data_IF_523640064504
#
_entry.id   IF_523640064504
#
_cell.length_a   1.000
_cell.length_b   1.000
_cell.length_c   1.000
_cell.angle_alpha   90.00
_cell.angle_beta   90.00
_cell.angle_gamma   90.00
#
_symmetry.space_group_name_H-M   'P 1'
#
loop_
_entity.id
_entity.type
_entity.pdbx_description
1 polymer ?
#
# COMPACT_ATOMS: atom_id res chain seq x y z
N UNK A 1 8.47 42.26 58.69
CA UNK A 1 8.19 41.93 60.54
C UNK A 1 7.00 41.98 60.48
N UNK A 2 6.92 40.43 61.24
CA UNK A 2 5.36 39.92 62.37
C UNK A 2 3.98 40.31 61.38
N UNK A 3 3.19 39.00 61.84
CA UNK A 3 3.46 37.91 62.16
C UNK A 3 2.26 36.63 61.58
N UNK A 4 2.72 35.54 61.96
CA UNK A 4 1.61 33.70 61.62
C UNK A 4 0.65 33.75 62.74
N UNK A 5 0.10 33.05 62.76
CA UNK A 5 -0.65 31.95 63.30
C UNK A 5 -1.58 32.17 64.13
N UNK A 6 -3.19 31.90 64.20
CA UNK A 6 -3.95 31.18 64.56
C UNK A 6 -5.15 30.54 64.58
N UNK A 7 -5.15 29.58 63.83
CA UNK A 7 -6.52 28.98 63.80
C UNK A 7 -6.58 27.48 63.18
N UNK A 8 -6.04 26.55 63.55
CA UNK A 8 -6.56 25.24 63.75
C UNK A 8 -6.87 24.60 65.35
N UNK A 9 -8.42 24.24 64.90
CA UNK A 9 -8.24 22.88 65.66
C UNK A 9 -9.86 22.84 65.32
N UNK A 10 -10.38 21.83 65.45
CA UNK A 10 -12.21 21.24 65.91
C UNK A 10 -12.64 21.42 64.00
N UNK A 11 -13.13 19.90 63.90
CA UNK A 11 -13.82 18.63 64.47
C UNK A 11 -13.83 17.92 63.47
N UNK A 12 -12.83 16.90 63.51
CA UNK A 12 -12.70 15.71 63.19
C UNK A 12 -14.02 14.69 64.33
N UNK A 13 -14.94 14.38 63.68
CA UNK A 13 -16.19 13.30 64.16
C UNK A 13 -16.69 12.91 63.02
N UNK A 14 -16.68 11.78 62.58
CA UNK A 14 -17.87 10.94 61.75
C UNK A 14 -16.71 10.10 61.16
N UNK A 15 -16.47 8.71 61.78
CA UNK A 15 -15.80 7.52 61.73
C UNK A 15 -16.08 6.76 62.59
N UNK A 16 -17.41 5.86 62.47
CA UNK A 16 -17.44 4.47 62.98
C UNK A 16 -18.87 4.23 62.65
N UNK A 17 -18.56 2.59 62.32
CA UNK A 17 -19.22 1.94 61.67
C UNK A 17 -19.37 2.03 59.86
N UNK A 18 -18.37 1.00 59.38
CA UNK A 18 -18.25 -0.62 59.58
C UNK A 18 -17.10 -1.59 59.44
N UNK A 19 -16.94 -2.49 60.40
CA UNK A 19 -15.62 -2.90 60.26
C UNK A 19 -15.95 -3.74 60.51
N UNK A 20 -16.35 -5.31 59.69
CA UNK A 20 -16.50 -6.63 59.66
C UNK A 20 -16.23 -7.50 58.78
N UNK A 21 -14.89 -7.85 58.29
CA UNK A 21 -15.26 -9.35 57.98
C UNK A 21 -13.76 -9.41 57.14
N UNK A 22 -12.06 -9.97 57.97
CA UNK A 22 -11.24 -10.56 57.54
C UNK A 22 -11.03 -11.90 58.27
N UNK A 23 -10.12 -12.61 57.47
CA UNK A 23 -9.98 -13.96 57.71
C UNK A 23 -10.96 -15.39 58.04
N UNK A 24 -10.66 -15.82 56.78
CA UNK A 24 -10.91 -17.41 56.43
C UNK A 24 -10.26 -18.37 55.40
N UNK A 25 -9.52 -18.96 55.61
CA UNK A 25 -8.89 -20.02 55.02
C UNK A 25 -7.31 -19.50 53.97
N UNK A 26 -6.20 -19.78 54.83
CA UNK A 26 -5.28 -20.29 54.45
C UNK A 26 -5.14 -21.39 55.18
N UNK A 27 -4.75 -22.37 54.42
CA UNK A 27 -4.25 -23.91 54.59
C UNK A 27 -4.12 -24.81 54.00
N UNK A 28 -2.37 -24.81 54.13
CA UNK A 28 -1.83 -25.91 52.85
C UNK A 28 -2.53 -27.59 53.38
N UNK A 29 -2.27 -28.13 51.85
CA UNK A 29 -1.58 -29.63 52.38
C UNK A 29 -1.47 -30.11 50.68
N UNK A 30 -0.37 -30.68 50.41
CA UNK A 30 0.58 -31.39 49.59
C UNK A 30 -0.62 -32.52 48.83
N UNK A 31 0.17 -32.81 47.47
CA UNK A 31 0.11 -33.81 47.06
C UNK A 31 -0.25 -34.76 45.81
N UNK A 32 0.13 -34.18 44.67
CA UNK A 32 0.78 -35.12 43.58
C UNK A 32 -0.67 -35.59 43.20
N UNK A 33 -0.84 -34.99 41.70
CA UNK A 33 -0.57 -35.84 40.48
C UNK A 33 -0.33 -34.93 39.02
N UNK A 34 0.82 -35.63 38.69
CA UNK A 34 1.21 -35.55 37.16
C UNK A 34 0.25 -35.51 36.18
N UNK A 35 -0.33 -34.45 35.26
CA UNK A 35 -1.52 -34.99 33.96
C UNK A 35 -1.30 -33.81 32.93
N UNK A 36 -0.27 -34.66 31.76
CA UNK A 36 -0.67 -33.94 30.75
C UNK A 36 -0.75 -32.66 30.40
N UNK A 37 0.49 -31.91 29.97
CA UNK A 37 0.14 -30.82 28.87
C UNK A 37 -0.01 -30.94 27.92
N UNK A 38 -1.90 -31.25 27.35
CA UNK A 38 -2.19 -31.03 26.19
C UNK A 38 -2.20 -29.76 25.97
N UNK A 39 -1.30 -29.81 24.24
CA UNK A 39 -1.65 -28.84 23.27
C UNK A 39 -3.26 -28.35 23.38
N UNK A 40 -3.68 -26.88 23.64
CA UNK A 40 -4.13 -26.72 22.99
C UNK A 40 -4.67 -26.91 21.61
N UNK A 41 -5.73 -26.91 20.95
CA UNK A 41 -5.89 -27.36 19.11
C UNK A 41 -5.72 -26.28 18.85
N UNK A 42 -4.69 -25.78 17.99
CA UNK A 42 -5.00 -24.87 17.29
C UNK A 42 -5.74 -24.75 16.45
N UNK A 43 -7.03 -23.84 16.33
CA UNK A 43 -8.14 -23.98 15.78
C UNK A 43 -7.60 -24.72 13.92
N UNK A 44 -8.78 -25.46 13.79
CA UNK A 44 -8.33 -25.67 12.40
C UNK A 44 -8.12 -24.71 11.25
N UNK A 45 -7.41 -24.26 10.26
CA UNK A 45 -6.92 -23.64 9.11
C UNK A 45 -8.41 -23.69 8.50
N UNK A 46 -9.55 -22.40 8.30
CA UNK A 46 -10.42 -23.16 7.47
C UNK A 46 -10.53 -23.94 6.03
N UNK A 47 -11.23 -24.53 6.19
CA UNK A 47 -10.95 -25.64 4.55
C UNK A 47 -11.04 -24.98 3.82
N UNK A 48 -10.27 -24.85 3.05
CA UNK A 48 -10.72 -24.09 1.47
C UNK A 48 -12.57 -24.55 0.90
N UNK A 49 -13.01 -23.71 1.13
CA UNK A 49 -14.45 -23.67 0.90
C UNK A 49 -14.42 -23.89 -0.86
N UNK A 50 -15.35 -25.53 -1.25
CA UNK A 50 -15.19 -25.97 -2.30
C UNK A 50 -16.50 -25.00 -2.91
N UNK A 51 -15.55 -24.15 -3.92
CA UNK A 51 -16.74 -23.65 -5.03
C UNK A 51 -17.54 -23.99 -5.62
N UNK A 52 -19.47 -24.53 -5.83
CA UNK A 52 -19.72 -24.99 -6.72
C UNK A 52 -19.75 -24.86 -8.17
N UNK A 53 -19.60 -25.69 -8.45
CA UNK A 53 -19.22 -25.84 -9.97
C UNK A 53 -20.85 -24.75 -10.93
N UNK A 54 -20.77 -23.50 -11.27
CA UNK A 54 -22.06 -23.14 -11.53
C UNK A 54 -21.98 -21.49 -11.25
N UNK A 55 -21.44 -20.59 -10.56
CA UNK A 55 -21.80 -19.64 -10.33
C UNK A 55 -20.62 -18.38 -10.80
N UNK A 56 -21.31 -17.49 -11.44
CA UNK A 56 -20.55 -16.26 -12.16
C UNK A 56 -20.04 -15.20 -10.63
N UNK A 57 -18.23 -15.17 -11.20
CA UNK A 57 -17.55 -14.11 -10.13
C UNK A 57 -17.51 -13.06 -11.03
N UNK A 58 -17.98 -11.28 -10.55
CA UNK A 58 -17.43 -10.48 -11.19
C UNK A 58 -17.39 -9.09 -10.32
N UNK A 59 -17.08 -9.12 -8.26
CA UNK A 59 -16.56 -8.04 -8.32
C UNK A 59 -14.95 -8.12 -7.66
N UNK A 60 -14.61 -7.65 -7.59
CA UNK A 60 -12.96 -7.28 -7.09
C UNK A 60 -12.93 -6.72 -6.04
N UNK A 61 -13.16 -5.74 -5.79
CA UNK A 61 -13.34 -4.82 -4.41
C UNK A 61 -14.21 -3.91 -3.99
N UNK A 62 -14.64 -4.43 -2.82
CA UNK A 62 -15.66 -3.24 -2.64
C UNK A 62 -15.46 -2.55 -0.99
N UNK A 63 -15.57 -1.14 -1.41
CA UNK A 63 -14.89 -0.17 -0.39
C UNK A 63 -15.78 0.72 -0.03
N UNK A 64 -15.66 1.25 1.25
CA UNK A 64 -17.11 1.79 1.86
C UNK A 64 -16.23 3.49 2.47
N UNK A 65 -16.70 5.06 2.46
CA UNK A 65 -15.92 5.55 3.04
C UNK A 65 -17.13 6.38 3.86
N UNK A 66 -17.35 6.24 5.35
CA UNK A 66 -17.95 6.78 6.27
C UNK A 66 -18.15 8.22 6.42
N UNK A 67 -19.10 9.42 6.29
CA UNK A 67 -19.32 10.01 6.81
C UNK A 67 -20.26 10.70 7.80
N UNK A 68 -20.98 12.08 7.82
CA UNK A 68 -21.91 12.17 8.92
C UNK A 68 -23.35 12.06 8.39
N UNK A 69 -23.75 10.85 8.99
CA UNK A 69 -24.97 10.03 8.80
C UNK A 69 -25.03 9.25 6.95
N UNK A 70 -23.98 9.58 6.54
CA UNK A 70 -24.08 8.85 5.47
C UNK A 70 -22.70 7.76 5.03
N UNK A 71 -23.03 7.02 3.75
CA UNK A 71 -21.44 6.30 3.62
C UNK A 71 -21.20 5.86 1.92
N UNK A 72 -20.34 6.64 1.72
CA UNK A 72 -19.97 6.59 0.09
C UNK A 72 -19.34 5.31 0.09
N UNK A 73 -19.72 4.62 -1.06
CA UNK A 73 -19.85 3.08 -1.68
C UNK A 73 -19.07 3.17 -2.72
N UNK A 74 -18.08 2.42 -3.19
CA UNK A 74 -16.82 2.38 -4.39
C UNK A 74 -16.80 0.79 -5.05
N UNK A 75 -17.03 0.06 -5.85
CA UNK A 75 -17.15 -1.43 -6.39
C UNK A 75 -16.42 -1.09 -7.76
N UNK A 76 -15.14 -1.94 -7.97
CA UNK A 76 -14.57 -2.42 -9.65
C UNK A 76 -15.53 -3.71 -9.81
N UNK A 77 -16.49 -3.27 -11.05
CA UNK A 77 -16.78 -4.41 -12.10
C UNK A 77 -15.41 -5.39 -12.67
N UNK A 78 -15.47 -6.54 -12.54
CA UNK A 78 -14.59 -7.33 -13.09
C UNK A 78 -14.61 -7.62 -14.43
N UNK A 79 -14.12 -7.20 -15.67
CA UNK A 79 -14.43 -6.76 -16.91
C UNK A 79 -12.84 -8.00 -17.56
N UNK A 80 -13.56 -8.52 -18.62
CA UNK A 80 -13.14 -9.75 -19.39
C UNK A 80 -11.59 -9.37 -20.70
N UNK A 81 -11.12 -8.56 -20.28
CA UNK A 81 -10.03 -8.62 -21.23
C UNK A 81 -8.49 -9.59 -20.85
N UNK A 82 -8.90 -10.25 -19.46
CA UNK A 82 -7.59 -10.90 -18.99
C UNK A 82 -7.21 -12.39 -19.76
N UNK A 83 -8.87 -12.75 -20.87
CA UNK A 83 -8.68 -14.09 -21.67
C UNK A 83 -8.40 -13.93 -23.09
N UNK A 84 -8.14 -12.48 -23.49
CA UNK A 84 -7.36 -12.29 -24.56
C UNK A 84 -5.56 -12.01 -25.14
N UNK A 85 -5.24 -12.20 -23.97
CA UNK A 85 -3.70 -12.55 -24.21
C UNK A 85 -2.92 -13.86 -24.61
N UNK A 86 -3.24 -14.53 -25.55
CA UNK A 86 -2.08 -15.73 -25.66
C UNK A 86 -0.78 -15.34 -25.23
N UNK A 87 -0.50 -16.23 -24.19
CA UNK A 87 0.83 -16.25 -23.26
C UNK A 87 1.68 -16.76 -24.26
N UNK A 88 2.92 -15.67 -24.13
CA UNK A 88 3.91 -15.92 -25.27
C UNK A 88 4.39 -16.49 -24.10
N UNK A 89 4.94 -17.83 -23.40
CA UNK A 89 5.93 -18.47 -22.36
C UNK A 89 6.44 -19.64 -23.87
N UNK A 90 7.85 -19.01 -24.09
CA UNK A 90 8.90 -19.34 -24.31
C UNK A 90 9.70 -20.16 -23.26
N UNK A 91 9.72 -21.42 -23.11
CA UNK A 91 11.20 -21.56 -22.07
C UNK A 91 10.88 -22.13 -21.01
N UNK A 92 9.98 -23.26 -20.83
CA UNK A 92 11.13 -24.16 -19.72
C UNK A 92 10.35 -25.84 -19.97
N UNK A 93 11.41 -26.04 -21.32
CA UNK A 93 11.57 -27.65 -21.27
C UNK A 93 12.52 -28.18 -20.12
N UNK A 94 11.83 -29.30 -20.08
CA UNK A 94 12.59 -30.66 -19.28
C UNK A 94 13.03 -30.09 -18.07
N UNK A 95 12.46 -30.74 -17.12
CA UNK A 95 12.56 -31.12 -15.48
C UNK A 95 11.28 -31.84 -14.95
N UNK A 96 10.57 -32.58 -15.39
CA UNK A 96 9.91 -34.12 -14.91
C UNK A 96 9.52 -35.30 -15.31
N UNK A 97 10.53 -35.99 -15.45
CA UNK A 97 10.14 -37.17 -14.65
C UNK A 97 9.11 -38.00 -15.72
N UNK A 98 9.45 -38.91 -16.83
CA UNK A 98 10.03 -39.73 -16.91
C UNK A 98 9.73 -40.96 -16.01
N UNK A 99 8.83 -41.26 -15.00
CA UNK A 99 8.46 -41.94 -14.18
C UNK A 99 7.27 -42.65 -14.45
N UNK A 100 6.28 -43.04 -15.35
CA UNK A 100 5.39 -43.69 -15.48
C UNK A 100 5.48 -44.85 -16.45
N UNK A 101 6.84 -45.35 -17.52
CA UNK A 101 6.19 -45.81 -18.43
C UNK A 101 7.06 -47.25 -18.03
N UNK A 102 7.13 -47.75 -17.13
CA UNK A 102 7.72 -49.48 -16.38
C UNK A 102 6.77 -50.33 -15.22
N UNK A 103 5.60 -49.72 -15.31
CA UNK A 103 4.90 -50.64 -14.86
C UNK A 103 3.22 -51.15 -15.65
N UNK A 104 2.66 -51.80 -16.48
CA UNK A 104 2.24 -51.38 -17.64
C UNK A 104 2.51 -52.90 -18.38
N UNK A 105 3.71 -53.63 -18.16
CA UNK A 105 3.82 -55.32 -19.05
C UNK A 105 4.03 -56.24 -18.42
N UNK A 106 2.84 -56.78 -17.76
CA UNK A 106 3.07 -58.30 -17.93
C UNK A 106 1.61 -58.90 -17.39
N UNK A 107 0.86 -59.81 -18.11
CA UNK A 107 0.55 -60.75 -17.72
C UNK A 107 -1.66 -60.18 -17.76
N UNK A 108 -2.44 -61.15 -19.07
CA UNK A 108 -3.04 -62.50 -19.26
C UNK A 108 -4.34 -62.36 -19.46
N UNK A 109 -4.40 -63.18 -20.78
CA UNK A 109 -5.69 -62.76 -21.75
C UNK A 109 -6.86 -63.55 -20.82
N UNK A 110 -7.87 -62.91 -21.52
CA UNK A 110 -9.39 -63.78 -21.55
C UNK A 110 -10.59 -62.95 -22.29
N UNK A 111 -11.42 -63.33 -23.00
CA UNK A 111 -12.21 -62.16 -23.91
C UNK A 111 -13.24 -61.26 -22.57
N UNK A 112 -14.90 -60.98 -23.91
CA UNK A 112 -14.73 -59.72 -24.84
C UNK A 112 -16.32 -59.17 -24.22
N UNK A 113 -16.28 -58.21 -25.18
CA UNK A 113 -17.41 -57.46 -25.74
C UNK A 113 -17.79 -56.23 -25.25
N UNK A 114 -18.06 -54.78 -26.09
CA UNK A 114 -18.89 -54.18 -25.66
C UNK A 114 -18.66 -53.10 -24.35
N UNK A 115 -18.17 -52.00 -24.81
CA UNK A 115 -18.33 -50.69 -24.94
C UNK A 115 -16.83 -49.59 -24.62
N UNK A 116 -16.53 -49.52 -25.65
CA UNK A 116 -15.69 -48.31 -25.89
C UNK A 116 -15.09 -47.95 -27.01
N UNK A 117 -15.88 -47.22 -28.05
CA UNK A 117 -16.01 -46.58 -29.57
C UNK A 117 -16.24 -45.32 -29.38
N UNK A 118 -17.40 -44.56 -28.36
CA UNK A 118 -17.99 -43.36 -28.44
C UNK A 118 -17.23 -42.45 -27.22
N UNK A 119 -15.81 -42.81 -26.56
CA UNK A 119 -14.93 -42.00 -25.78
C UNK A 119 -13.78 -41.19 -26.59
N UNK A 120 -13.19 -41.80 -27.74
CA UNK A 120 -12.34 -41.30 -28.63
C UNK A 120 -12.39 -40.54 -29.52
N UNK A 121 -13.55 -39.62 -29.52
CA UNK A 121 -13.63 -38.62 -30.60
C UNK A 121 -14.28 -37.24 -29.90
N UNK A 122 -13.90 -37.13 -29.05
CA UNK A 122 -14.18 -35.39 -27.99
C UNK A 122 -12.65 -34.72 -27.62
N UNK A 123 -11.82 -34.71 -28.29
CA UNK A 123 -10.72 -33.97 -28.55
C UNK A 123 -10.25 -33.72 -29.53
N UNK A 124 -10.85 -32.13 -30.17
CA UNK A 124 -10.24 -31.67 -30.85
C UNK A 124 -11.22 -30.87 -31.62
N UNK A 125 -11.97 -29.51 -31.17
CA UNK A 125 -12.30 -28.15 -31.64
C UNK A 125 -13.23 -27.64 -30.73
N UNK A 126 -12.53 -27.16 -29.64
CA UNK A 126 -13.50 -25.96 -28.89
C UNK A 126 -13.53 -24.56 -29.84
N UNK A 127 -14.64 -24.40 -30.34
CA UNK A 127 -14.80 -23.21 -31.01
C UNK A 127 -14.73 -22.28 -29.58
N UNK A 128 -13.95 -21.24 -30.44
CA UNK A 128 -14.56 -20.16 -29.61
C UNK A 128 -16.14 -19.68 -29.79
N UNK A 129 -16.21 -19.91 -28.26
CA UNK A 129 -18.01 -19.54 -28.31
C UNK A 129 -17.94 -18.24 -28.01
N UNK A 130 -19.02 -17.66 -28.49
CA UNK A 130 -19.25 -16.03 -28.80
C UNK A 130 -20.34 -15.99 -27.04
N UNK A 131 -19.98 -15.27 -26.08
CA UNK A 131 -20.48 -14.78 -24.92
C UNK A 131 -21.92 -14.75 -25.63
N UNK A 132 -22.76 -16.12 -24.99
CA UNK A 132 -24.16 -15.64 -24.99
C UNK A 132 -24.88 -14.71 -24.93
N UNK A 133 -25.49 -14.20 -25.93
CA UNK A 133 -26.22 -12.82 -25.87
C UNK A 133 -27.46 -12.59 -24.11
N UNK A 134 -27.06 -11.96 -23.29
CA UNK A 134 -27.79 -12.24 -22.05
C UNK A 134 -26.93 -12.36 -21.28
N UNK A 135 -25.61 -12.41 -20.79
CA UNK A 135 -24.80 -12.40 -19.96
C UNK A 135 -24.11 -11.14 -19.65
N UNK A 136 -24.71 -10.30 -20.18
CA UNK A 136 -24.27 -8.72 -19.65
C UNK A 136 -24.90 -8.37 -18.64
N UNK A 137 -23.96 -7.99 -17.56
CA UNK A 137 -23.98 -7.13 -16.28
C UNK A 137 -25.06 -5.83 -16.15
N UNK A 138 -26.70 -5.68 -16.08
CA UNK A 138 -27.14 -4.43 -16.15
C UNK A 138 -27.60 -4.03 -15.21
N UNK A 139 -26.98 -4.02 -13.91
CA UNK A 139 -27.14 -3.57 -12.69
C UNK A 139 -26.67 -4.07 -11.51
N UNK A 140 -26.36 -3.54 -10.48
CA UNK A 140 -25.83 -3.86 -9.42
C UNK A 140 -26.86 -3.46 -8.34
N UNK A 141 -27.38 -4.21 -7.13
CA UNK A 141 -27.92 -4.05 -5.90
C UNK A 141 -27.08 -3.81 -4.75
N UNK A 142 -26.86 -3.17 -3.82
CA UNK A 142 -26.40 -2.96 -2.91
C UNK A 142 -27.44 -3.36 -1.12
N UNK A 143 -26.89 -4.39 -0.65
CA UNK A 143 -27.66 -5.06 0.37
C UNK A 143 -26.86 -4.38 1.66
N UNK A 144 -27.32 -3.59 2.51
CA UNK A 144 -26.92 -3.54 3.92
C UNK A 144 -27.80 -3.83 4.54
N UNK A 145 -26.99 -3.61 6.17
CA UNK A 145 -27.83 -4.00 7.87
C UNK A 145 -26.91 -3.77 8.71
N UNK A 146 -27.14 -3.75 9.85
CA UNK A 146 -26.51 -3.55 11.05
C UNK A 146 -26.06 -4.69 11.58
N UNK A 147 -25.91 -6.12 10.85
CA UNK A 147 -25.74 -7.15 11.52
C UNK A 147 -25.15 -7.87 10.19
N UNK A 148 -23.69 -8.50 10.72
CA UNK A 148 -22.51 -9.29 9.27
C UNK A 148 -23.50 -10.40 8.98
N UNK A 149 -23.59 -10.54 7.73
CA UNK A 149 -24.25 -11.35 6.78
C UNK A 149 -26.35 -11.62 7.15
N UNK A 150 -26.83 -10.40 7.68
CA UNK A 150 -28.07 -9.75 7.58
C UNK A 150 -28.55 -8.76 7.00
N UNK A 151 -29.01 -8.44 5.47
CA UNK A 151 -28.88 -7.31 4.79
C UNK A 151 -30.66 -6.87 4.96
N UNK A 152 -30.98 -6.09 6.16
CA UNK A 152 -32.36 -5.60 5.80
C UNK A 152 -32.89 -4.61 5.22
N UNK A 153 -32.05 -4.18 3.81
CA UNK A 153 -32.00 -3.25 3.19
C UNK A 153 -31.11 -3.45 1.75
N UNK A 154 -32.42 -2.88 1.14
CA UNK A 154 -31.85 -3.56 -0.79
C UNK A 154 -31.84 -2.07 -1.67
N UNK A 155 -30.89 -1.93 -1.92
CA UNK A 155 -31.09 -0.58 -2.90
C UNK A 155 -30.48 -1.31 -4.71
N UNK A 156 -31.54 -0.71 -5.57
CA UNK A 156 -31.01 -1.12 -6.79
C UNK A 156 -30.26 0.17 -7.32
N UNK A 157 -29.38 0.17 -7.54
CA UNK A 157 -27.95 0.94 -8.17
C UNK A 157 -28.03 1.19 -9.61
N UNK A 158 -28.77 0.01 -10.03
CA UNK A 158 -28.28 0.52 -11.52
C UNK A 158 -26.91 -0.09 -11.98
N UNK A 159 -26.43 0.17 -13.26
CA UNK A 159 -25.22 0.48 -13.70
C UNK A 159 -24.49 1.33 -13.41
N UNK A 160 -24.17 1.89 -12.01
CA UNK A 160 -22.79 2.53 -11.79
C UNK A 160 -22.14 1.75 -10.73
N UNK A 161 -21.34 2.30 -10.79
CA UNK A 161 -19.86 1.79 -9.72
C UNK A 161 -19.81 2.77 -8.91
N UNK A 162 -20.24 4.14 -8.44
CA UNK A 162 -20.62 4.47 -6.98
C UNK A 162 -22.07 4.66 -6.70
N UNK A 163 -21.70 4.38 -5.14
CA UNK A 163 -23.36 5.49 -5.18
C UNK A 163 -23.18 5.55 -3.40
N UNK A 164 -24.07 6.82 -2.68
CA UNK A 164 -23.86 7.31 -1.40
C UNK A 164 -25.27 6.52 -0.47
N UNK A 165 -24.98 6.10 0.25
CA UNK A 165 -26.44 5.84 1.04
C UNK A 165 -26.44 6.88 2.20
N UNK A 166 -27.64 8.02 2.57
CA UNK A 166 -28.07 8.39 3.29
C UNK A 166 -28.50 8.10 4.31
N UNK A 167 -28.75 8.99 5.47
CA UNK A 167 -30.01 8.33 6.80
C UNK A 167 -29.59 7.32 7.53
N UNK A 168 -27.98 7.36 7.42
CA UNK A 168 -27.61 6.47 8.75
C UNK A 168 -27.10 6.92 9.68
N UNK A 169 -27.56 6.30 11.05
CA UNK A 169 -27.31 6.93 12.46
C UNK A 169 -25.46 6.87 12.68
N UNK A 170 -25.32 7.99 13.22
CA UNK A 170 -23.63 7.65 13.97
C UNK A 170 -23.89 6.68 15.09
N UNK A 171 -22.57 6.31 14.75
CA UNK A 171 -21.69 5.43 16.52
C UNK A 171 -22.54 4.05 15.80
N UNK A 172 -23.44 3.42 14.69
CA UNK A 172 -23.88 1.99 14.07
C UNK A 172 -23.09 1.86 13.25
N UNK A 173 -22.39 0.30 13.26
CA UNK A 173 -21.90 -0.06 12.41
C UNK A 173 -22.43 -0.94 11.47
N UNK A 174 -22.85 -0.45 10.18
CA UNK A 174 -23.24 -1.70 9.09
C UNK A 174 -22.79 -1.96 8.43
N UNK A 175 -23.26 -3.23 7.87
CA UNK A 175 -22.23 -4.27 6.89
C UNK A 175 -23.19 -3.96 5.26
N UNK A 176 -22.27 -3.98 4.48
CA UNK A 176 -22.18 -4.02 3.24
C UNK A 176 -22.07 -4.94 2.27
N UNK A 177 -22.17 -5.17 1.46
CA UNK A 177 -22.31 -6.29 0.04
C UNK A 177 -22.85 -5.48 -1.42
N UNK A 178 -22.49 -6.02 -2.14
CA UNK A 178 -23.07 -6.14 -3.90
C UNK A 178 -23.36 -7.22 -4.32
N UNK A 179 -24.42 -7.45 -5.25
CA UNK A 179 -25.31 -8.43 -5.74
C UNK A 179 -25.74 -7.58 -7.33
N UNK A 180 -24.67 -8.77 -8.43
CA UNK A 180 -24.99 -8.02 -9.68
C UNK A 180 -26.57 -8.62 -10.19
N UNK A 181 -26.76 -7.65 -11.28
CA UNK A 181 -28.36 -9.16 -12.37
C UNK A 181 -27.59 -8.24 -13.55
N UNK A 182 -28.09 -9.58 -14.17
CA UNK A 182 -28.43 -9.23 -16.02
C UNK A 182 -29.74 -8.78 -15.89
N UNK A 183 -30.11 -8.78 -17.95
CA UNK A 183 -30.96 -8.08 -18.43
C UNK A 183 -32.59 -9.02 -18.24
N UNK A 184 -32.25 -10.61 -17.86
CA UNK A 184 -33.19 -11.66 -17.02
C UNK A 184 -33.35 -11.42 -15.82
N UNK A 185 -33.30 -10.53 -14.92
CA UNK A 185 -33.02 -10.85 -13.56
C UNK A 185 -32.52 -12.28 -12.62
N UNK A 186 -31.41 -12.56 -13.23
CA UNK A 186 -30.36 -13.26 -12.66
C UNK A 186 -29.43 -12.81 -11.79
N UNK A 187 -29.16 -13.55 -10.39
CA UNK A 187 -28.55 -12.71 -9.64
C UNK A 187 -26.89 -13.24 -9.75
N UNK A 188 -26.14 -12.70 -9.17
CA UNK A 188 -24.68 -13.09 -8.71
C UNK A 188 -25.05 -13.80 -7.47
N UNK A 189 -23.70 -13.91 -6.81
CA UNK A 189 -23.06 -14.13 -5.53
C UNK A 189 -23.34 -12.72 -4.88
N UNK A 190 -23.14 -12.38 -3.26
CA UNK A 190 -22.89 -11.63 -2.28
C UNK A 190 -21.40 -11.38 -3.08
N UNK A 191 -21.00 -10.26 -2.93
CA UNK A 191 -19.90 -10.04 -2.45
C UNK A 191 -19.07 -10.30 -1.06
N UNK A 192 -18.28 -10.17 -0.80
CA UNK A 192 -17.00 -10.02 0.40
C UNK A 192 -17.79 -8.83 1.19
N UNK A 193 -17.99 -9.16 2.33
CA UNK A 193 -18.53 -7.87 3.21
C UNK A 193 -18.05 -6.92 3.69
N UNK A 194 -18.35 -5.86 3.80
CA UNK A 194 -17.66 -4.96 4.32
C UNK A 194 -18.43 -3.79 5.20
N UNK A 195 -17.68 -3.28 6.17
CA UNK A 195 -18.19 -2.66 7.39
C UNK A 195 -17.91 -0.68 7.34
N UNK A 196 -18.73 -0.39 7.89
CA UNK A 196 -18.75 1.66 7.54
C UNK A 196 -19.39 1.69 9.02
N UNK A 197 -18.57 2.56 10.10
CA UNK A 197 -19.37 3.36 11.39
C UNK A 197 -19.48 4.92 10.69
N UNK A 198 -20.20 5.31 10.47
CA UNK A 198 -20.96 7.02 10.30
C UNK A 198 -20.53 7.38 11.84
N UNK A 199 -19.78 8.31 11.57
CA UNK A 199 -19.55 9.36 12.73
C UNK A 199 -20.03 11.06 12.61
N UNK A 200 -20.05 11.36 13.65
CA UNK A 200 -20.72 12.55 13.57
C UNK A 200 -19.31 13.85 12.89
N UNK A 201 -19.66 14.64 12.32
CA UNK A 201 -18.75 15.51 11.52
C UNK A 201 -17.64 16.46 12.54
N UNK A 202 -18.57 16.42 13.58
CA UNK A 202 -17.83 17.01 14.77
C UNK A 202 -16.25 16.21 15.69
N UNK A 203 -16.37 15.01 15.68
CA UNK A 203 -15.68 14.13 15.48
C UNK A 203 -14.39 14.12 14.45
N UNK A 204 -14.59 14.54 13.53
CA UNK A 204 -13.59 14.04 12.22
C UNK A 204 -12.67 15.30 11.99
N UNK A 205 -12.87 16.68 12.96
CA UNK A 205 -12.75 17.74 12.84
C UNK A 205 -11.33 17.84 13.96
N UNK A 206 -9.87 18.06 13.41
CA UNK A 206 -8.57 18.31 14.52
C UNK A 206 -9.04 19.86 15.62
N UNK A 207 -8.46 18.99 16.85
CA UNK A 207 -8.40 20.33 17.89
C UNK A 207 -8.37 21.69 17.46
N UNK A 208 -7.57 21.97 16.26
CA UNK A 208 -7.41 23.16 15.80
C UNK A 208 -8.71 23.52 15.16
N UNK A 209 -8.99 22.91 14.12
CA UNK A 209 -10.01 23.17 13.40
C UNK A 209 -11.67 23.23 14.41
N UNK A 210 -11.76 22.87 15.44
CA UNK A 210 -12.65 23.03 16.72
C UNK A 210 -12.47 24.41 17.10
N UNK A 211 -10.92 24.43 17.28
CA UNK A 211 -10.39 26.17 17.95
C UNK A 211 -11.39 26.78 16.73
N UNK A 212 -11.19 26.82 15.66
CA UNK A 212 -11.18 27.67 15.00
C UNK A 212 -13.35 28.09 14.56
N UNK A 213 -13.79 26.66 14.69
CA UNK A 213 -14.82 26.41 14.38
C UNK A 213 -16.10 27.48 15.82
N UNK A 214 -15.23 27.73 16.95
CA UNK A 214 -16.18 28.18 18.32
C UNK A 214 -16.66 29.17 18.15
N UNK A 215 -15.93 29.95 17.78
CA UNK A 215 -16.09 31.52 18.38
C UNK A 215 -16.90 32.47 17.31
N UNK A 216 -18.42 32.74 17.54
CA UNK A 216 -19.26 33.47 17.37
C UNK A 216 -18.59 35.05 16.69
N UNK A 217 -17.68 34.59 15.33
CA UNK A 217 -17.78 35.62 14.01
C UNK A 217 -19.02 35.84 12.88
N UNK A 218 -18.98 34.32 12.97
CA UNK A 218 -20.28 34.25 11.84
C UNK A 218 -21.52 34.27 11.91
N UNK A 219 -22.49 35.29 11.38
CA UNK A 219 -23.46 35.22 10.97
C UNK A 219 -23.86 35.70 9.34
N UNK A 220 -22.52 35.63 8.68
CA UNK A 220 -22.91 35.30 7.60
C UNK A 220 -21.89 34.65 6.58
N UNK A 221 -21.02 34.42 7.21
CA UNK A 221 -20.19 33.59 6.49
C UNK A 221 -19.04 32.14 7.44
N UNK A 222 -19.99 31.05 7.77
CA UNK A 222 -19.22 30.29 8.69
C UNK A 222 -18.93 29.35 6.96
N UNK A 223 -17.64 29.42 6.47
CA UNK A 223 -17.06 28.66 5.87
C UNK A 223 -15.97 27.76 6.76
N UNK A 224 -16.79 26.33 7.27
CA UNK A 224 -15.55 25.37 7.31
C UNK A 224 -13.93 25.59 7.14
N UNK A 225 -13.00 26.18 7.80
CA UNK A 225 -11.62 26.57 7.05
C UNK A 225 -11.41 25.11 7.44
N UNK A 226 -10.30 24.40 6.43
CA UNK A 226 -9.41 23.37 6.36
C UNK A 226 -7.89 23.80 6.11
N UNK A 227 -6.99 23.11 6.91
CA UNK A 227 -5.68 23.47 6.53
C UNK A 227 -4.52 23.00 5.00
N UNK A 228 -4.63 24.40 4.66
CA UNK A 228 -4.68 24.21 3.09
C UNK A 228 -3.27 23.42 2.74
N UNK A 229 -3.19 22.73 1.95
CA UNK A 229 -1.65 21.90 1.20
C UNK A 229 -1.60 20.56 1.98
N UNK A 230 -2.46 20.15 3.00
CA UNK A 230 -2.69 18.91 3.49
C UNK A 230 -3.04 17.97 2.74
N UNK A 231 -4.46 18.09 1.96
CA UNK A 231 -5.03 17.01 1.44
C UNK A 231 -4.21 16.59 -0.15
N UNK A 232 -2.86 17.19 -0.59
CA UNK A 232 -2.36 16.84 -1.16
C UNK A 232 -1.78 15.88 -0.96
N UNK A 233 -1.86 15.32 0.14
CA UNK A 233 -1.17 13.64 0.36
C UNK A 233 -2.05 12.97 1.50
N UNK A 234 -3.56 12.99 0.86
CA UNK A 234 -4.72 12.01 1.32
C UNK A 234 -5.13 11.56 0.25
N UNK A 235 -4.87 11.93 -0.76
CA UNK A 235 -5.30 10.95 -2.39
C UNK A 235 -4.58 9.72 -2.06
N UNK A 236 -5.13 8.44 -1.84
CA UNK A 236 -4.69 7.57 -1.82
C UNK A 236 -4.44 6.43 -3.21
N UNK A 237 -4.24 7.32 -4.42
CA UNK A 237 -3.16 6.80 -5.40
C UNK A 237 -1.93 6.53 -5.15
N UNK A 238 -1.88 5.51 -4.66
CA UNK A 238 -0.22 4.95 -4.42
C UNK A 238 0.57 4.66 -5.75
N UNK A 239 0.58 5.40 -6.91
CA UNK A 239 1.28 4.97 -7.91
C UNK A 239 2.13 5.98 -7.92
N UNK A 240 2.96 6.16 -7.04
CA UNK A 240 4.35 6.97 -7.59
C UNK A 240 5.05 5.79 -7.24
N UNK A 241 4.91 4.39 -8.22
CA UNK A 241 5.97 3.86 -8.24
C UNK A 241 7.17 4.88 -8.09
N UNK A 242 8.53 4.51 -7.73
CA UNK A 242 9.54 5.20 -7.74
C UNK A 242 9.65 5.19 -9.24
N UNK A 243 10.37 6.54 -9.87
CA UNK A 243 10.86 6.57 -11.49
C UNK A 243 11.87 5.56 -12.09
N UNK A 244 11.81 4.17 -11.91
CA UNK A 244 12.03 3.42 -12.08
C UNK A 244 12.92 3.40 -13.25
N UNK A 245 12.35 4.04 -14.17
CA UNK A 245 12.24 4.16 -16.04
C UNK A 245 12.70 5.69 -16.43
N UNK A 246 12.87 6.49 -15.60
CA UNK A 246 13.39 7.94 -15.69
C UNK A 246 14.58 7.48 -16.25
N UNK A 247 15.21 7.98 -17.42
CA UNK A 247 16.74 8.22 -17.85
C UNK A 247 17.34 8.61 -16.83
N UNK A 248 18.50 8.34 -15.97
CA UNK A 248 19.50 8.45 -15.03
C UNK A 248 20.25 9.62 -15.76
N UNK A 249 20.45 11.09 -14.90
CA UNK A 249 20.77 12.10 -14.98
C UNK A 249 21.92 11.54 -15.80
N UNK A 250 22.85 12.78 -16.43
CA UNK A 250 24.12 12.75 -16.42
C UNK A 250 25.17 12.95 -14.74
N UNK A 251 24.65 13.35 -14.02
CA UNK A 251 25.61 14.02 -12.56
C UNK A 251 25.05 12.26 -11.38
N UNK A 252 24.20 11.68 -11.67
CA UNK A 252 24.71 10.50 -10.80
C UNK A 252 25.46 9.63 -10.64
N UNK A 253 26.07 9.91 -9.57
CA UNK A 253 26.46 9.12 -8.66
C UNK A 253 26.79 7.63 -8.84
N UNK A 254 27.35 6.87 -9.30
CA UNK A 254 27.34 5.42 -9.21
C UNK A 254 28.00 5.23 -7.97
N UNK A 255 27.02 3.63 -7.93
CA UNK A 255 27.61 3.38 -6.24
C UNK A 255 27.17 1.75 -6.35
N UNK A 256 27.61 0.92 -4.85
CA UNK A 256 27.88 -0.60 -4.92
C UNK A 256 26.11 -0.79 -4.61
N UNK A 257 25.59 -2.33 -6.04
CA UNK A 257 24.55 -2.72 -6.23
C UNK A 257 23.88 -1.70 -7.14
N UNK A 258 24.28 -0.99 -8.14
CA UNK A 258 24.24 -0.56 -9.42
C UNK A 258 24.23 -1.52 -10.11
N UNK A 259 23.56 -1.76 -11.48
CA UNK A 259 23.50 -2.39 -12.39
C UNK A 259 23.45 -1.77 -13.50
N UNK A 260 24.24 -2.35 -14.53
CA UNK A 260 24.32 -1.51 -16.21
C UNK A 260 24.66 -2.41 -17.51
N UNK A 261 23.99 -1.82 -18.66
CA UNK A 261 24.01 -2.51 -19.94
C UNK A 261 25.20 -1.82 -20.81
N UNK A 262 26.18 -2.33 -21.05
CA UNK A 262 27.09 -1.95 -22.20
C UNK A 262 27.00 -2.45 -23.26
N UNK A 263 26.49 -1.60 -24.47
CA UNK A 263 26.55 -2.10 -25.88
C UNK A 263 27.28 -1.85 -26.19
N UNK A 264 28.46 -2.47 -27.27
CA UNK A 264 29.21 -2.03 -28.47
C UNK A 264 29.00 -2.29 -29.67
N UNK A 265 28.95 -1.47 -30.59
CA UNK A 265 28.51 -2.05 -31.86
C UNK A 265 29.76 -1.27 -32.89
N UNK A 266 29.61 -1.57 -34.42
CA UNK A 266 30.38 -1.26 -35.62
C UNK A 266 31.30 -2.25 -35.85
N UNK A 267 32.85 -2.48 -35.52
CA UNK A 267 33.67 -3.56 -35.72
C UNK A 267 33.55 -4.87 -35.14
N UNK A 268 32.94 -4.33 -34.08
CA UNK A 268 32.55 -5.82 -32.72
C UNK A 268 31.24 -5.64 -32.29
N UNK A 269 30.57 -6.63 -32.31
CA UNK A 269 29.05 -6.51 -31.43
C UNK A 269 29.66 -7.33 -30.11
N UNK A 270 29.10 -6.86 -28.74
CA UNK A 270 29.37 -7.30 -27.91
C UNK A 270 28.31 -6.64 -26.66
N UNK A 271 26.84 -7.69 -25.86
CA UNK A 271 26.83 -6.80 -24.57
C UNK A 271 27.22 -7.24 -23.40
N UNK A 272 27.51 -6.40 -23.00
CA UNK A 272 28.15 -6.57 -20.86
C UNK A 272 27.03 -6.23 -20.18
N UNK A 273 26.58 -7.15 -19.18
CA UNK A 273 25.37 -6.93 -18.31
C UNK A 273 26.62 -6.82 -16.92
N UNK A 274 26.54 -5.97 -16.58
CA UNK A 274 27.75 -5.71 -15.20
C UNK A 274 27.11 -4.86 -14.18
N UNK A 275 27.13 -5.20 -12.77
CA UNK A 275 26.78 -4.81 -11.44
C UNK A 275 27.75 -4.41 -10.80
N UNK A 276 27.95 -3.53 -9.88
CA UNK A 276 28.72 -2.61 -9.27
C UNK A 276 29.03 -3.30 -7.65
N UNK A 277 30.12 -4.05 -7.71
CA UNK A 277 29.85 -4.84 -6.88
C UNK A 277 29.96 -4.06 -5.47
N UNK A 278 30.33 -4.60 -4.12
CA UNK A 278 30.56 -4.58 -2.30
C UNK A 278 31.96 -3.39 -2.37
N UNK A 279 33.03 -3.93 -3.79
CA UNK A 279 33.96 -3.07 -3.50
C UNK A 279 33.86 -1.62 -3.97
N UNK A 280 32.68 -1.26 -5.13
CA UNK A 280 32.54 -0.05 -5.93
C UNK A 280 33.47 -0.73 -7.18
N UNK A 281 33.31 -2.04 -7.76
CA UNK A 281 33.93 -2.00 -8.71
C UNK A 281 33.14 -2.83 -10.24
N UNK A 282 33.66 -3.16 -11.06
CA UNK A 282 32.89 -3.51 -12.29
C UNK A 282 34.12 -4.65 -12.41
N UNK A 283 33.53 -5.59 -12.91
CA UNK A 283 34.23 -7.10 -14.00
C UNK A 283 34.02 -7.14 -15.34
N UNK A 284 35.39 -6.87 -16.29
CA UNK A 284 34.42 -6.32 -17.77
C UNK A 284 35.71 -8.05 -18.42
N UNK A 285 35.20 -8.65 -19.35
CA UNK A 285 36.09 -9.64 -19.84
C UNK A 285 37.08 -9.07 -20.98
N UNK A 286 37.79 -9.49 -20.80
CA UNK A 286 39.26 -9.03 -21.38
C UNK A 286 40.22 -7.88 -20.77
N UNK A 287 39.55 -6.69 -20.18
CA UNK A 287 39.81 -5.63 -19.83
C UNK A 287 39.92 -5.89 -18.03
N UNK A 288 38.85 -6.54 -17.54
CA UNK A 288 39.51 -7.08 -16.24
C UNK A 288 38.98 -5.42 -14.97
N UNK A 289 38.88 -5.67 -13.46
CA UNK A 289 38.20 -5.35 -12.43
C UNK A 289 38.68 -3.30 -13.53
N UNK A 290 37.53 -2.58 -12.65
CA UNK A 290 37.74 -1.66 -12.78
C UNK A 290 36.61 -0.78 -12.07
N UNK A 291 37.35 0.44 -10.93
CA UNK A 291 36.24 0.98 -10.08
C UNK A 291 35.35 2.06 -10.73
N UNK A 292 34.49 2.11 -9.90
CA UNK A 292 33.64 2.72 -10.77
C UNK A 292 32.65 3.50 -9.62
N UNK A 293 33.01 3.64 -8.28
CA UNK A 293 32.73 3.92 -7.04
C UNK A 293 32.68 5.27 -7.24
N UNK A 294 31.75 6.26 -7.04
CA UNK A 294 31.90 7.92 -6.72
C UNK A 294 32.06 8.42 -7.82
N UNK A 295 31.97 7.76 -8.78
CA UNK A 295 32.42 8.32 -10.66
C UNK A 295 30.60 9.14 -11.09
N UNK A 296 30.56 10.11 -11.50
CA UNK A 296 29.35 10.18 -12.12
C UNK A 296 28.99 9.36 -13.38
N UNK A 297 27.51 9.44 -13.27
CA UNK A 297 27.26 8.65 -15.11
C UNK A 297 28.09 9.21 -16.43
N UNK A 298 28.27 10.12 -16.27
CA UNK A 298 29.06 11.36 -17.06
C UNK A 298 30.87 10.60 -17.28
N UNK A 299 31.24 10.48 -16.32
CA UNK A 299 32.78 10.21 -15.94
C UNK A 299 32.50 8.64 -16.44
N UNK A 300 31.53 7.75 -15.64
CA UNK A 300 31.65 6.53 -15.86
C UNK A 300 31.86 6.11 -17.74
N UNK A 301 31.15 6.75 -18.17
CA UNK A 301 30.75 6.31 -19.84
C UNK A 301 32.34 6.74 -20.36
N UNK A 302 33.08 7.78 -19.73
CA UNK A 302 34.27 8.10 -20.47
C UNK A 302 35.56 6.84 -19.92
N UNK A 303 35.55 6.81 -18.95
CA UNK A 303 36.25 5.96 -17.91
C UNK A 303 36.38 4.15 -18.78
N UNK A 304 35.31 4.03 -18.74
CA UNK A 304 34.60 2.54 -19.52
C UNK A 304 35.46 2.69 -21.36
N UNK A 305 34.78 3.82 -21.43
CA UNK A 305 35.61 4.09 -22.86
C UNK A 305 37.27 4.01 -23.26
N UNK A 306 37.58 4.65 -21.86
CA UNK A 306 39.06 4.67 -22.02
C UNK A 306 39.68 3.25 -21.97
N UNK A 307 39.33 2.39 -21.18
CA UNK A 307 39.85 1.13 -20.51
C UNK A 307 39.27 0.19 -22.03
N UNK A 308 38.22 0.38 -22.75
CA UNK A 308 37.88 -1.06 -23.70
C UNK A 308 38.87 -0.62 -24.83
N UNK A 309 38.44 1.04 -25.34
CA UNK A 309 39.54 1.56 -26.27
C UNK A 309 41.08 0.96 -26.41
N UNK A 310 41.58 0.05 -25.16
CA UNK A 310 42.84 -0.38 -25.22
C UNK A 310 42.78 -1.70 -26.03
N UNK A 311 41.73 -2.51 -25.96
CA UNK A 311 41.43 -4.09 -26.26
C UNK A 311 40.79 -3.85 -27.61
N UNK A 312 39.99 -3.11 -27.94
CA UNK A 312 38.88 -2.90 -29.30
C UNK A 312 38.61 -1.77 -30.26
N UNK A 313 38.60 -1.90 -31.16
CA UNK A 313 39.19 0.02 -32.23
C UNK A 313 37.73 -0.58 -32.72
N UNK A 314 37.52 1.38 -33.43
CA UNK A 314 36.29 1.45 -34.27
C UNK A 314 34.94 0.67 -34.13
N UNK A 315 34.64 0.92 -32.40
CA UNK A 315 33.66 0.70 -32.00
C UNK A 315 32.91 1.81 -31.34
N UNK A 316 31.47 1.72 -31.26
CA UNK A 316 31.06 2.73 -31.00
C UNK A 316 30.10 2.02 -29.46
N UNK A 317 29.67 3.18 -28.49
CA UNK A 317 29.45 2.40 -27.50
C UNK A 317 28.23 3.19 -26.68
N UNK A 318 27.09 2.59 -25.93
CA UNK A 318 26.55 2.79 -25.09
C UNK A 318 26.48 2.42 -23.79
N UNK A 319 25.73 2.96 -22.62
CA UNK A 319 25.77 2.49 -21.33
C UNK A 319 24.17 2.96 -21.06
N UNK A 320 23.45 1.49 -20.60
CA UNK A 320 22.31 2.04 -20.19
C UNK A 320 21.92 1.62 -19.12
N UNK A 321 21.49 2.42 -18.02
CA UNK A 321 21.50 1.93 -16.57
C UNK A 321 19.87 0.97 -16.54
N UNK A 322 20.69 -0.64 -15.73
CA UNK A 322 19.30 -1.55 -15.70
C UNK A 322 18.42 -1.11 -14.39
N UNK A 323 19.32 -1.74 -13.39
CA UNK A 323 18.63 -1.66 -11.69
C UNK A 323 19.12 -0.30 -11.18
N UNK A 324 18.63 0.71 -10.67
CA UNK A 324 19.07 1.42 -9.41
C UNK A 324 19.20 0.53 -8.12
N UNK A 325 20.28 1.29 -7.50
CA UNK A 325 20.48 0.68 -6.27
C UNK A 325 19.30 1.06 -5.28
N UNK A 326 18.96 0.62 -4.15
CA UNK A 326 18.12 1.07 -3.03
C UNK A 326 18.89 1.78 -2.05
N UNK A 327 18.28 2.78 -1.88
CA UNK A 327 18.72 3.61 -0.76
C UNK A 327 17.71 3.46 0.58
N UNK A 328 18.30 3.43 1.97
CA UNK A 328 17.31 3.33 3.08
C UNK A 328 17.36 4.61 4.27
N UNK A 329 16.23 5.17 4.48
CA UNK A 329 16.04 6.38 5.07
C UNK A 329 14.88 6.51 6.31
N UNK A 330 14.70 7.35 6.80
CA UNK A 330 13.81 7.37 7.74
C UNK A 330 13.26 9.05 7.72
N UNK A 331 12.03 8.48 7.74
CA UNK A 331 11.14 9.68 8.17
C UNK A 331 10.24 9.37 9.40
N UNK A 332 10.82 10.64 10.49
CA UNK A 332 10.25 11.08 11.73
C UNK A 332 9.57 12.61 12.25
N UNK A 333 8.80 12.13 13.47
CA UNK A 333 8.42 13.27 13.68
C UNK A 333 6.87 13.05 13.32
N UNK A 334 6.21 14.42 13.11
CA UNK A 334 5.19 15.28 13.42
C UNK A 334 4.41 14.42 11.21
N UNK A 335 4.99 13.13 10.98
CA UNK A 335 4.86 12.99 9.33
C UNK A 335 3.33 11.97 9.71
N UNK A 336 2.34 11.60 8.75
CA UNK A 336 1.71 10.48 8.98
C UNK A 336 1.85 9.41 9.00
N UNK A 337 2.29 8.93 8.39
CA UNK A 337 3.44 7.47 8.83
C UNK A 337 4.66 7.54 8.91
N UNK A 338 5.38 7.62 9.92
CA UNK A 338 6.86 7.65 10.73
C UNK A 338 6.97 6.41 10.55
N UNK A 339 8.73 6.30 9.89
CA UNK A 339 9.45 4.74 9.85
C UNK A 339 10.34 4.96 8.71
N UNK A 340 11.06 3.72 8.88
CA UNK A 340 12.08 3.60 7.74
C UNK A 340 11.65 3.02 6.49
N UNK A 341 12.09 3.84 5.47
CA UNK A 341 11.34 3.53 4.02
C UNK A 341 12.98 3.37 3.04
N UNK A 342 12.58 2.23 2.00
CA UNK A 342 13.36 1.86 1.12
C UNK A 342 13.02 2.27 -0.39
N UNK A 343 13.98 3.65 -0.66
CA UNK A 343 13.24 4.31 -2.27
C UNK A 343 14.65 3.72 -3.27
N UNK A 344 14.14 4.83 -4.17
CA UNK A 344 15.62 4.27 -5.08
C UNK A 344 16.57 5.47 -5.27
N UNK A 345 17.62 5.01 -5.42
CA UNK A 345 18.89 5.76 -5.03
C UNK A 345 18.58 7.62 -5.92
N UNK A 346 17.74 7.66 -6.54
CA UNK A 346 17.64 8.75 -7.09
C UNK A 346 16.57 9.66 -6.52
N UNK A 347 15.17 9.27 -5.65
CA UNK A 347 14.92 9.22 -4.46
C UNK A 347 15.34 11.12 -3.81
N UNK A 348 14.13 11.73 -4.03
CA UNK A 348 14.61 13.30 -2.91
C UNK A 348 13.47 13.70 -2.06
N UNK A 349 13.44 14.36 -1.30
CA UNK A 349 12.65 14.39 -0.27
C UNK A 349 11.32 14.48 -0.04
N UNK A 350 11.16 14.88 -1.40
CA UNK A 350 9.19 15.39 -2.10
C UNK A 350 8.94 13.87 -1.91
N UNK A 351 9.72 13.06 -3.09
CA UNK A 351 8.77 11.68 -3.01
C UNK A 351 9.09 10.74 -1.67
N UNK A 352 10.25 10.96 -0.85
CA UNK A 352 10.19 10.48 0.48
C UNK A 352 8.87 10.66 1.09
N UNK A 353 8.54 12.17 1.21
CA UNK A 353 6.84 12.74 2.05
C UNK A 353 6.37 12.45 1.80
N UNK A 354 6.00 12.01 0.21
CA UNK A 354 4.91 11.39 -0.21
C UNK A 354 4.92 9.68 -0.25
N UNK A 355 6.06 9.26 -0.14
CA UNK A 355 5.45 7.59 0.55
C UNK A 355 5.68 7.66 1.98
N UNK A 356 5.83 8.66 2.63
CA UNK A 356 5.21 8.69 4.20
C UNK A 356 3.71 8.98 4.18
N UNK A 357 3.02 9.39 3.27
CA UNK A 357 1.84 10.08 3.05
C UNK A 357 1.69 11.33 3.90
N UNK A 358 2.81 12.20 3.54
CA UNK A 358 3.24 13.64 4.29
C UNK A 358 3.30 14.24 5.43
N UNK A 359 3.21 15.37 5.77
CA UNK A 359 3.41 15.74 7.06
C UNK A 359 1.90 15.04 7.91
N UNK A 360 1.41 15.19 9.24
CA UNK A 360 0.58 14.84 9.31
C UNK A 360 -0.26 15.97 10.03
N UNK A 361 -1.59 16.22 10.42
CA UNK A 361 -2.14 17.68 10.34
C UNK A 361 -1.57 18.29 11.77
N UNK A 362 -0.54 17.29 12.38
CA UNK A 362 0.07 18.33 13.51
C UNK A 362 1.64 18.18 12.98
N UNK A 363 2.23 17.91 12.07
CA UNK A 363 3.46 18.25 11.18
C UNK A 363 3.57 19.71 10.03
N UNK A 364 4.65 20.46 10.61
CA UNK A 364 4.43 21.29 9.60
C UNK A 364 4.85 21.14 8.11
N UNK A 365 4.42 22.39 7.28
CA UNK A 365 4.71 22.42 5.84
C UNK A 365 5.91 23.10 5.49
N UNK A 366 6.10 23.77 6.43
CA UNK A 366 6.88 25.34 6.17
C UNK A 366 8.69 24.51 6.44
N UNK A 367 8.96 23.70 7.57
CA UNK A 367 10.00 23.66 8.48
C UNK A 367 10.96 21.99 8.42
N UNK A 368 10.60 21.39 7.28
CA UNK A 368 11.23 20.07 7.33
C UNK A 368 12.62 19.74 7.17
N UNK A 369 12.45 19.19 7.61
CA UNK A 369 14.66 19.34 7.88
C UNK A 369 15.19 17.77 7.11
N UNK A 370 15.80 17.98 6.34
CA UNK A 370 16.51 16.78 6.05
C UNK A 370 18.03 16.46 6.55
N UNK A 371 18.44 15.76 7.94
CA UNK A 371 19.12 15.54 8.38
C UNK A 371 19.51 14.23 7.79
N UNK A 372 21.64 14.69 7.44
CA UNK A 372 22.40 13.47 7.68
C UNK A 372 23.81 13.45 8.53
N UNK A 373 24.24 12.68 8.64
CA UNK A 373 25.37 12.23 9.86
C UNK A 373 24.77 13.61 11.09
N UNK A 374 23.67 13.40 11.01
CA UNK A 374 23.75 14.40 12.73
C UNK A 374 23.02 15.66 11.88
N UNK A 375 23.57 16.35 11.07
CA UNK A 375 23.78 17.78 10.79
C UNK A 375 22.56 18.12 9.64
N UNK A 376 21.64 19.10 9.83
CA UNK A 376 20.75 19.69 8.98
C UNK A 376 21.01 20.27 7.80
N UNK A 377 21.31 19.33 6.55
CA UNK A 377 21.15 19.30 4.99
C UNK A 377 20.66 20.70 4.66
N UNK A 378 19.84 20.70 4.42
CA UNK A 378 18.58 21.41 4.45
C UNK A 378 16.69 21.46 5.33
N UNK A 379 16.49 22.52 4.98
CA UNK A 379 15.11 22.66 5.18
C UNK A 379 14.18 23.22 4.35
N UNK A 380 13.06 22.03 4.08
CA UNK A 380 12.06 22.34 3.33
C UNK A 380 11.14 23.02 3.30
N UNK A 381 10.36 23.83 2.61
CA UNK A 381 8.82 24.44 2.31
C UNK A 381 8.14 24.15 1.33
N UNK A 382 7.00 23.27 2.01
CA UNK A 382 6.38 22.68 0.66
C UNK A 382 5.55 23.60 0.10
N UNK A 383 5.22 24.83 0.72
CA UNK A 383 4.18 25.28 0.01
C UNK A 383 5.07 26.01 -1.58
N UNK A 384 6.06 26.84 -1.36
CA UNK A 384 6.95 26.75 -2.58
C UNK A 384 6.73 25.83 -3.91
N UNK A 385 6.80 24.39 -3.41
CA UNK A 385 6.36 23.50 -4.03
C UNK A 385 4.88 23.59 -4.48
N UNK A 386 3.86 23.43 -3.74
CA UNK A 386 2.47 23.62 -3.82
C UNK A 386 1.71 24.70 -4.60
N UNK A 387 2.59 26.01 -4.34
CA UNK A 387 1.83 27.07 -4.59
C UNK A 387 2.75 27.54 -6.30
N UNK A 388 3.88 27.26 -6.69
CA UNK A 388 4.42 27.90 -7.44
C UNK A 388 5.12 26.83 -8.05
N UNK A 389 5.17 25.57 -8.29
CA UNK A 389 5.60 24.83 -8.36
C UNK A 389 7.18 24.56 -8.48
N UNK A 390 7.79 25.11 -6.98
CA UNK A 390 9.15 25.51 -7.57
C UNK A 390 10.19 23.65 -6.13
N UNK A 391 11.12 23.23 -7.16
CA UNK A 391 11.51 22.25 -6.51
C UNK A 391 12.85 22.39 -6.23
N UNK A 392 13.27 24.16 -6.14
CA UNK A 392 15.00 24.23 -6.03
C UNK A 392 15.09 23.65 -3.87
N UNK A 393 14.06 23.50 -3.30
CA UNK A 393 14.43 22.98 -1.89
C UNK A 393 14.68 21.24 -2.01
N UNK A 394 14.09 20.21 -3.36
CA UNK A 394 13.88 19.32 -3.47
C UNK A 394 15.37 18.67 -3.92
N UNK A 395 16.21 17.92 -2.40
CA UNK A 395 17.36 17.37 -2.95
C UNK A 395 16.97 16.45 -2.13
N UNK A 396 18.55 15.75 -2.98
CA UNK A 396 18.13 14.40 -3.48
C UNK A 396 18.92 13.65 -2.03
N UNK A 397 18.02 12.23 -1.96
CA UNK A 397 18.27 11.54 -0.46
C UNK A 397 19.70 10.66 -1.04
N UNK A 398 20.43 10.14 0.34
CA UNK A 398 21.20 9.56 0.51
C UNK A 398 20.86 8.55 1.50
N UNK A 399 21.83 7.15 1.37
CA UNK A 399 21.66 6.20 2.69
C UNK A 399 22.09 6.61 3.96
N UNK A 400 20.68 6.11 4.78
CA UNK A 400 20.91 6.95 6.09
C UNK A 400 20.45 8.34 6.50
N UNK A 401 20.29 8.84 5.59
CA UNK A 401 19.09 10.06 5.45
C UNK A 401 18.59 9.78 6.60
N UNK A 402 18.00 11.30 7.67
CA UNK A 402 16.47 11.07 8.73
C UNK A 402 15.74 12.21 7.50
N UNK A 403 14.53 12.37 7.48
CA UNK A 403 13.70 13.30 7.32
C UNK A 403 13.02 13.69 9.07
N UNK A 404 12.98 14.78 9.20
CA UNK A 404 12.00 15.37 10.64
C UNK A 404 11.35 16.41 9.98
N UNK A 405 10.37 15.97 10.26
CA UNK A 405 9.13 17.18 10.21
C UNK A 405 8.74 17.24 12.12
N UNK A 406 8.87 18.16 11.99
CA UNK A 406 8.27 19.36 13.34
C UNK A 406 7.24 19.59 13.50
N UNK A 407 6.66 19.81 14.83
CA UNK A 407 5.26 20.09 15.20
C UNK A 407 4.78 21.41 14.31
N UNK A 408 3.88 22.09 13.74
CA UNK A 408 3.37 22.75 13.09
C UNK A 408 3.24 24.30 14.50
N UNK A 409 3.90 25.37 13.43
CA UNK A 409 4.16 26.42 14.33
C UNK A 409 2.81 27.35 14.01
N UNK A 410 2.94 28.64 14.56
CA UNK A 410 1.60 29.68 14.07
C UNK A 410 1.26 29.44 13.14
N UNK A 411 -0.87 29.57 13.41
CA UNK A 411 -1.76 29.36 12.47
C UNK A 411 -2.53 30.29 12.17
N UNK A 412 -2.84 30.48 10.86
CA UNK A 412 -3.87 31.52 10.83
C UNK A 412 -4.99 31.22 9.53
N UNK A 413 -6.39 31.46 10.38
CA UNK A 413 -7.25 31.41 9.09
C UNK A 413 -7.34 32.48 8.63
N UNK A 414 -7.89 32.13 7.25
CA UNK A 414 -8.68 33.34 5.87
C UNK A 414 -9.96 32.40 5.81
N UNK A 415 -10.90 33.74 6.05
CA UNK A 415 -12.35 33.62 5.92
C UNK A 415 -13.13 34.82 4.71
N UNK A 416 -14.01 34.73 4.59
CA UNK A 416 -14.59 35.53 3.78
C UNK A 416 -14.76 35.28 2.29
N UNK A 417 -14.67 36.47 1.14
CA UNK A 417 -14.68 36.35 -0.06
C UNK A 417 -12.80 36.09 -0.93
N UNK A 418 -12.63 34.93 -0.22
CA UNK A 418 -10.97 35.00 -0.51
C UNK A 418 -11.41 33.46 -1.30
N UNK A 419 -10.61 33.50 -2.59
CA UNK A 419 -10.06 32.32 -3.49
C UNK A 419 -10.25 30.81 -3.03
N UNK A 420 -9.57 30.63 -1.85
CA UNK A 420 -9.10 29.77 -0.92
C UNK A 420 -9.24 29.85 0.31
N UNK A 421 -10.31 29.84 1.13
CA UNK A 421 -10.58 29.77 2.53
C UNK A 421 -9.40 28.65 3.46
N UNK A 422 -8.97 29.24 4.33
CA UNK A 422 -8.21 27.98 4.91
C UNK A 422 -7.60 28.70 6.20
#
# INVERSE_FOLDING_TARGET
MKDTTVLRSRLIILMLFSFLCLSLFWGDNNTILAQDYRRTPKAPAPAPVSVPSGTFPFLTDLSVEPGDTFVDIHWTPYWQEEIRKPSRVKGFGRLLEKRVEKSLLLREKEEPTAKREEEGKKLKTETLEAIPEGKEISGYIICYGRESGNYSNKVDVGNVTRYRIRGLSNYITYFFAIQAYTKLKEFSDLSEEVFATPKPEEELLSAIEKGFAVEKIAQVISRKIKQFGYDFFLSKTPSFTPLADAPVSSDYVIGPGDSFTISLWGRIECTFSVEVDRNGEITLPKVGVIKVWGLTFSELKKTIYNQLSKYYSGFQMNITMDRLRTIRIFVVGEATNPGSYTLSSVSTVYSALISAGGPSKRGSMRKIQLLRNGNVIKTVDLYDFLLKGDKSQDERLQSGDTIFVPVIGPVVGITGNVKRPA
#
